data_IF_405717440107
#
_entry.id   IF_405717440107
#
_cell.length_a   1.000
_cell.length_b   1.000
_cell.length_c   1.000
_cell.angle_alpha   90.00
_cell.angle_beta   90.00
_cell.angle_gamma   90.00
#
_symmetry.space_group_name_H-M   'P 1'
#
loop_
_entity.id
_entity.type
_entity.pdbx_description
1 polymer ?
#
# COMPACT_ATOMS: atom_id res chain seq x y z
N UNK A 1 26.62 0.35 51.39
CA UNK A 1 25.98 1.71 50.82
C UNK A 1 26.44 2.19 49.47
N UNK A 2 25.18 2.14 48.60
CA UNK A 2 26.01 2.71 47.35
C UNK A 2 25.12 4.17 47.08
N UNK A 3 26.19 5.11 46.12
CA UNK A 3 25.71 6.66 46.10
C UNK A 3 24.34 6.81 45.50
N UNK A 4 24.26 8.12 45.90
CA UNK A 4 23.10 8.71 45.08
C UNK A 4 22.86 9.58 43.67
N UNK A 5 21.84 9.40 43.14
CA UNK A 5 21.75 10.16 41.71
C UNK A 5 21.85 11.46 41.28
N UNK A 6 22.32 12.05 40.78
CA UNK A 6 22.08 13.60 40.57
C UNK A 6 21.49 14.01 39.08
N UNK A 7 20.62 14.94 39.53
CA UNK A 7 19.87 15.85 38.84
C UNK A 7 19.46 15.41 37.04
N UNK A 8 18.06 15.40 36.67
CA UNK A 8 17.75 15.84 35.51
C UNK A 8 17.73 17.28 35.05
N UNK A 9 17.79 17.57 34.11
CA UNK A 9 17.56 19.42 33.79
C UNK A 9 16.66 19.08 32.68
N UNK A 10 15.77 20.16 33.04
CA UNK A 10 14.67 20.80 32.44
C UNK A 10 14.88 21.88 31.45
N UNK A 11 14.38 21.10 30.24
CA UNK A 11 14.35 22.22 28.66
C UNK A 11 13.06 23.16 28.96
N UNK A 12 13.46 24.70 29.08
CA UNK A 12 12.21 25.40 29.01
C UNK A 12 11.92 26.15 28.07
N UNK A 13 10.55 26.35 27.61
CA UNK A 13 9.62 26.56 26.56
C UNK A 13 9.42 28.41 26.73
N UNK A 14 10.22 29.04 25.63
CA UNK A 14 9.65 30.56 25.50
C UNK A 14 8.24 30.49 24.75
N UNK A 15 7.28 31.40 25.59
CA UNK A 15 6.38 32.00 25.31
C UNK A 15 5.42 32.30 23.87
N UNK A 16 4.06 32.36 23.58
CA UNK A 16 3.60 32.68 22.45
C UNK A 16 3.07 34.67 22.33
N UNK A 17 3.75 35.04 21.67
CA UNK A 17 3.19 36.67 21.36
C UNK A 17 1.55 36.41 20.28
N UNK A 18 0.71 37.97 20.82
CA UNK A 18 -0.72 37.94 20.81
C UNK A 18 -0.92 38.89 20.03
N UNK A 19 -2.37 38.27 19.37
CA UNK A 19 -2.85 39.44 18.01
C UNK A 19 -2.95 40.83 18.35
N UNK A 20 -3.27 41.57 16.81
CA UNK A 20 -3.67 42.51 16.92
C UNK A 20 -4.56 42.94 16.10
N UNK A 21 -5.98 43.23 16.03
CA UNK A 21 -7.06 43.43 15.35
C UNK A 21 -7.24 44.86 14.41
N UNK A 22 -8.55 45.43 13.49
CA UNK A 22 -8.59 46.65 13.06
C UNK A 22 -7.98 47.07 12.05
N UNK A 23 -8.76 47.60 11.31
CA UNK A 23 -10.17 48.36 11.22
C UNK A 23 -10.97 48.59 9.30
N UNK A 24 -12.27 48.83 9.15
CA UNK A 24 -12.74 48.65 8.06
C UNK A 24 -13.70 50.02 8.03
N UNK A 25 -13.61 51.00 6.51
CA UNK A 25 -14.39 51.80 5.83
C UNK A 25 -14.36 52.05 4.43
N UNK A 26 -15.10 51.52 3.66
CA UNK A 26 -16.63 53.46 2.95
C UNK A 26 -15.92 53.80 2.22
N UNK A 27 -16.08 53.88 0.47
CA UNK A 27 -16.37 54.75 -0.21
C UNK A 27 -17.67 55.77 -0.33
N UNK A 28 -17.56 56.49 -0.90
CA UNK A 28 -17.46 56.78 -2.54
C UNK A 28 -17.29 58.11 -3.80
N UNK A 29 -17.53 57.96 -5.12
CA UNK A 29 -17.53 58.60 -6.17
C UNK A 29 -16.53 59.74 -6.40
N UNK A 30 -16.18 59.88 -7.43
CA UNK A 30 -16.89 60.40 -8.96
C UNK A 30 -16.14 60.09 -10.22
N UNK A 31 -17.00 59.73 -10.89
CA UNK A 31 -16.18 60.11 -12.45
C UNK A 31 -16.39 61.22 -13.61
N UNK A 32 -16.00 61.37 -14.83
CA UNK A 32 -15.96 60.38 -15.67
C UNK A 32 -14.11 60.27 -16.19
N UNK A 33 -13.98 59.89 -17.64
CA UNK A 33 -14.56 59.54 -18.95
C UNK A 33 -13.64 58.60 -19.56
N UNK A 34 -13.68 57.57 -20.40
CA UNK A 34 -13.37 57.30 -21.98
C UNK A 34 -13.43 56.73 -22.84
N UNK A 35 -13.99 56.22 -24.02
CA UNK A 35 -14.70 55.17 -24.71
C UNK A 35 -13.22 54.41 -25.18
N UNK A 36 -12.57 52.79 -24.71
CA UNK A 36 -12.10 51.93 -25.74
C UNK A 36 -12.85 50.74 -25.43
N UNK A 37 -12.78 49.90 -26.90
CA UNK A 37 -13.14 48.83 -26.89
C UNK A 37 -12.44 48.00 -26.07
N UNK A 38 -12.95 47.63 -25.19
CA UNK A 38 -12.58 45.70 -24.47
C UNK A 38 -13.75 44.80 -24.47
N UNK A 39 -13.24 43.72 -25.61
CA UNK A 39 -14.37 42.22 -25.25
C UNK A 39 -14.65 41.71 -24.05
N UNK A 40 -15.72 41.34 -23.61
CA UNK A 40 -15.96 40.65 -22.30
C UNK A 40 -14.82 39.46 -21.91
N UNK A 41 -14.30 39.11 -20.61
CA UNK A 41 -13.60 37.80 -21.02
C UNK A 41 -15.34 37.16 -20.27
N UNK A 42 -15.34 36.42 -21.40
CA UNK A 42 -16.91 35.23 -21.24
C UNK A 42 -16.18 33.93 -20.80
N UNK A 43 -16.92 33.59 -20.00
CA UNK A 43 -17.01 31.84 -19.65
C UNK A 43 -15.63 31.60 -18.66
N UNK A 44 -15.92 31.50 -17.12
CA UNK A 44 -15.23 30.44 -16.66
C UNK A 44 -15.21 29.00 -17.53
N UNK A 45 -14.13 28.56 -17.11
CA UNK A 45 -13.57 27.57 -17.88
C UNK A 45 -14.20 26.25 -16.72
N UNK A 46 -15.28 25.93 -16.91
CA UNK A 46 -15.90 24.54 -16.51
C UNK A 46 -14.12 23.20 -16.61
N UNK A 47 -13.73 23.04 -16.04
CA UNK A 47 -12.36 22.15 -16.18
C UNK A 47 -13.23 21.03 -16.05
N UNK A 48 -13.40 20.24 -17.13
CA UNK A 48 -13.77 19.05 -17.67
C UNK A 48 -12.27 17.93 -16.90
N UNK A 49 -12.63 17.07 -15.91
CA UNK A 49 -11.50 16.09 -15.86
C UNK A 49 -11.21 15.66 -17.41
N UNK A 50 -9.45 15.72 -17.36
CA UNK A 50 -9.12 15.57 -18.52
C UNK A 50 -8.53 13.94 -18.80
N UNK A 51 -9.43 13.65 -20.19
CA UNK A 51 -9.60 11.79 -20.22
C UNK A 51 -7.95 12.17 -20.01
N UNK A 52 -7.69 10.39 -20.02
CA UNK A 52 -6.18 9.78 -19.89
C UNK A 52 -5.51 10.22 -21.15
N UNK A 53 -4.20 10.09 -21.33
CA UNK A 53 -3.16 10.32 -22.17
C UNK A 53 -3.45 9.11 -22.96
N UNK A 54 -3.88 9.05 -24.44
CA UNK A 54 -3.48 7.02 -25.20
C UNK A 54 -2.36 6.56 -24.89
N UNK A 55 -0.91 7.54 -24.50
CA UNK A 55 -0.09 6.76 -24.60
C UNK A 55 1.00 7.85 -23.63
N UNK A 56 1.81 6.81 -22.71
CA UNK A 56 2.82 7.89 -21.88
C UNK A 56 4.03 7.21 -22.16
N UNK A 57 5.78 7.67 -22.11
CA UNK A 57 6.87 7.08 -21.85
C UNK A 57 7.33 6.95 -20.58
N UNK A 58 8.41 6.04 -19.98
CA UNK A 58 8.79 6.01 -18.74
C UNK A 58 9.69 6.93 -18.68
N UNK A 59 10.28 7.14 -17.45
CA UNK A 59 11.32 8.02 -17.12
C UNK A 59 12.03 7.20 -15.94
N UNK A 60 13.34 7.20 -16.01
CA UNK A 60 14.18 6.17 -14.63
C UNK A 60 13.22 7.13 -13.27
N UNK A 61 13.27 6.23 -12.56
CA UNK A 61 12.87 6.42 -10.86
C UNK A 61 13.87 7.24 -10.25
N UNK A 62 13.84 8.86 -10.12
CA UNK A 62 14.34 8.81 -8.88
C UNK A 62 13.94 9.59 -7.63
N UNK A 63 14.81 10.18 -6.78
CA UNK A 63 13.78 10.99 -5.76
C UNK A 63 13.06 12.02 -5.99
N UNK A 64 13.54 12.77 -6.58
CA UNK A 64 13.08 14.33 -6.92
C UNK A 64 11.85 14.18 -7.69
N UNK A 65 11.31 12.81 -8.85
CA UNK A 65 10.55 12.91 -9.82
C UNK A 65 9.39 12.12 -9.23
N UNK A 66 9.84 11.44 -8.07
CA UNK A 66 8.84 10.78 -7.63
C UNK A 66 8.07 11.40 -6.48
N UNK A 67 8.74 12.19 -5.98
CA UNK A 67 8.54 13.01 -4.15
C UNK A 67 6.92 13.40 -4.38
N UNK A 68 6.10 13.68 -5.49
CA UNK A 68 4.76 14.27 -5.11
C UNK A 68 3.85 12.83 -5.00
N UNK A 69 4.82 11.55 -5.51
CA UNK A 69 3.58 10.24 -5.28
C UNK A 69 4.31 9.48 -4.05
N UNK A 70 5.28 9.42 -3.66
CA UNK A 70 5.98 8.46 -2.69
C UNK A 70 7.22 9.05 -2.48
N UNK A 71 8.04 8.05 -1.42
CA UNK A 71 9.94 7.64 -1.48
C UNK A 71 10.73 7.01 -2.34
N UNK A 72 11.71 7.41 -2.75
CA UNK A 72 12.12 6.38 -3.37
C UNK A 72 13.47 5.68 -2.06
N UNK A 73 13.47 4.03 -1.90
CA UNK A 73 13.99 3.77 -0.83
C UNK A 73 15.47 2.82 -1.81
N UNK A 74 16.06 3.79 -1.51
CA UNK A 74 17.83 3.17 -2.17
C UNK A 74 18.82 3.92 -1.53
N UNK A 75 20.23 3.28 -1.16
CA UNK A 75 21.12 4.22 -1.40
C UNK A 75 21.23 5.00 -2.26
N UNK A 76 21.72 6.81 -1.38
CA UNK A 76 21.69 7.98 -1.97
C UNK A 76 22.67 7.82 -2.63
N UNK A 77 23.32 8.39 -4.08
CA UNK A 77 23.74 8.46 -5.39
C UNK A 77 24.86 9.98 -4.55
N UNK A 78 24.17 11.17 -3.86
CA UNK A 78 24.63 12.27 -3.02
C UNK A 78 25.10 12.06 -1.60
N UNK A 79 25.83 11.32 -0.99
CA UNK A 79 25.75 10.43 0.76
C UNK A 79 25.97 11.78 1.02
N UNK A 80 25.78 12.41 1.77
CA UNK A 80 25.96 13.65 2.73
C UNK A 80 25.55 13.48 4.69
N UNK A 81 25.01 12.04 4.42
CA UNK A 81 24.08 11.51 5.57
C UNK A 81 24.36 10.53 5.84
N UNK A 82 25.31 9.44 5.97
CA UNK A 82 25.12 8.10 6.28
C UNK A 82 25.59 8.05 7.63
N UNK A 83 25.28 7.30 8.13
CA UNK A 83 25.73 7.04 10.08
C UNK A 83 26.71 5.54 9.93
N UNK A 84 27.84 5.41 10.68
CA UNK A 84 29.00 4.52 10.73
C UNK A 84 28.33 3.87 11.72
N UNK A 85 27.77 2.39 11.30
CA UNK A 85 27.45 1.44 12.01
C UNK A 85 28.18 0.44 12.01
N UNK A 86 27.53 -0.94 12.82
CA UNK A 86 28.79 -2.25 13.46
C UNK A 86 30.19 -2.07 13.15
N UNK A 87 30.62 -1.03 14.04
CA UNK A 87 32.23 -0.70 14.08
C UNK A 87 32.85 -0.11 13.40
N UNK A 88 32.04 0.72 12.29
CA UNK A 88 32.32 0.80 10.77
C UNK A 88 32.74 0.02 10.01
N UNK A 89 31.86 -0.87 10.07
CA UNK A 89 32.04 -2.33 8.82
C UNK A 89 30.50 -2.02 7.85
N UNK A 90 29.75 -1.08 8.56
CA UNK A 90 28.35 -0.48 7.86
C UNK A 90 28.22 0.88 7.89
N UNK A 91 27.55 0.87 7.01
CA UNK A 91 26.35 2.59 6.31
C UNK A 91 25.36 1.95 6.83
N UNK A 92 24.67 3.39 7.81
CA UNK A 92 23.39 3.44 7.89
C UNK A 92 22.64 4.29 7.16
N UNK A 93 21.73 4.23 6.37
CA UNK A 93 21.01 4.92 5.64
C UNK A 93 19.17 5.21 6.78
N UNK A 94 19.26 6.38 7.11
CA UNK A 94 17.89 6.23 8.41
C UNK A 94 16.99 6.78 7.97
N UNK A 95 15.72 7.25 7.45
CA UNK A 95 14.23 7.98 7.60
C UNK A 95 14.10 7.56 5.90
N UNK A 96 14.68 6.87 5.58
CA UNK A 96 14.57 6.96 3.61
C UNK A 96 12.94 6.95 3.38
N UNK A 97 12.45 6.55 4.21
CA UNK A 97 10.67 6.75 3.97
C UNK A 97 9.81 6.57 5.30
N UNK A 98 8.44 6.91 5.09
CA UNK A 98 7.67 7.32 6.61
C UNK A 98 6.37 6.44 6.41
N UNK A 99 6.09 5.65 7.30
CA UNK A 99 4.63 4.93 7.34
C UNK A 99 3.79 5.68 7.68
N UNK A 100 2.52 5.56 6.94
CA UNK A 100 1.72 6.27 7.46
C UNK A 100 0.09 5.47 7.49
N UNK A 101 -0.53 6.11 8.49
CA UNK A 101 -1.73 5.28 8.70
C UNK A 101 -2.62 5.79 9.37
N UNK A 102 -3.45 6.86 8.06
CA UNK A 102 -4.69 7.59 8.87
C UNK A 102 -6.01 6.52 9.65
N UNK A 103 -5.75 5.53 9.70
CA UNK A 103 -6.79 4.70 10.53
C UNK A 103 -6.06 4.27 11.81
N UNK A 104 -5.26 4.90 12.49
CA UNK A 104 -4.49 5.05 13.90
C UNK A 104 -4.95 5.88 14.74
N UNK A 105 -5.50 5.84 15.88
CA UNK A 105 -5.63 7.20 16.81
C UNK A 105 -4.45 7.16 17.13
N UNK A 106 -2.99 6.85 16.93
CA UNK A 106 -1.27 7.28 17.18
C UNK A 106 -0.62 7.94 16.30
N UNK A 107 -0.07 8.78 16.54
CA UNK A 107 0.60 9.75 15.42
C UNK A 107 1.50 8.85 15.02
N UNK A 108 0.91 8.11 13.80
CA UNK A 108 1.81 7.89 12.37
C UNK A 108 1.25 8.33 11.28
N UNK A 109 1.10 9.39 11.85
CA UNK A 109 0.75 10.57 10.80
C UNK A 109 1.62 11.58 10.15
N UNK A 110 2.59 11.33 8.55
CA UNK A 110 3.28 12.19 8.67
C UNK A 110 3.43 13.75 8.95
N UNK A 111 4.04 14.74 9.56
CA UNK A 111 3.97 15.94 9.34
C UNK A 111 4.21 16.64 7.99
N UNK A 112 4.60 15.96 6.81
CA UNK A 112 5.05 16.49 5.27
C UNK A 112 3.70 15.64 4.64
N UNK A 113 2.73 15.01 4.76
CA UNK A 113 1.78 14.72 4.26
C UNK A 113 1.24 15.32 3.22
N UNK A 114 0.98 16.13 2.12
CA UNK A 114 0.30 17.33 1.64
C UNK A 114 -1.33 16.95 1.62
N UNK A 115 -1.98 15.70 2.08
CA UNK A 115 -3.01 15.45 2.37
C UNK A 115 -3.43 15.52 3.96
N UNK A 116 -4.43 16.33 4.50
CA UNK A 116 -4.98 16.62 5.23
C UNK A 116 -6.11 15.76 5.35
N UNK A 117 -6.35 14.55 5.63
CA UNK A 117 -7.26 13.22 6.16
C UNK A 117 -8.27 13.15 7.13
N UNK A 118 -9.16 13.89 6.83
CA UNK A 118 -10.55 13.43 8.24
C UNK A 118 -10.58 12.28 8.08
N UNK A 119 -10.33 11.50 8.95
CA UNK A 119 -10.69 9.80 8.96
C UNK A 119 -12.32 9.46 9.22
N UNK A 120 -12.85 8.76 8.66
CA UNK A 120 -13.82 8.35 9.80
C UNK A 120 -14.15 7.67 11.03
N UNK A 121 -14.32 7.76 12.02
CA UNK A 121 -13.89 7.35 13.47
C UNK A 121 -14.32 5.59 13.32
N UNK A 122 -15.81 5.10 12.55
CA UNK A 122 -15.27 3.60 12.00
C UNK A 122 -13.97 3.31 11.37
N UNK A 123 -13.10 3.83 11.14
CA UNK A 123 -12.19 3.34 10.46
C UNK A 123 -11.24 2.85 11.51
N UNK A 124 -11.51 3.49 12.65
CA UNK A 124 -10.36 3.65 13.42
C UNK A 124 -10.49 3.12 14.41
N UNK A 125 -11.62 2.15 14.40
CA UNK A 125 -11.46 0.84 15.79
C UNK A 125 -11.80 -0.52 14.90
N UNK A 126 -11.65 -1.36 15.04
CA UNK A 126 -9.96 -1.33 15.91
C UNK A 126 -9.20 -0.93 14.39
N UNK A 127 -8.20 -0.09 14.61
CA UNK A 127 -7.26 0.54 13.41
C UNK A 127 -6.66 -0.38 12.57
N UNK A 128 -6.63 -0.13 11.22
CA UNK A 128 -5.57 -0.68 10.30
C UNK A 128 -4.36 -1.26 10.94
N UNK A 129 -3.79 -2.42 10.75
CA UNK A 129 -2.72 -3.27 11.37
C UNK A 129 -1.77 -3.38 10.24
N UNK A 130 -0.48 -3.42 10.50
CA UNK A 130 0.85 -3.49 9.27
C UNK A 130 1.04 -5.54 8.89
N UNK A 131 0.58 -5.16 7.82
CA UNK A 131 0.37 -6.51 6.80
C UNK A 131 1.58 -6.77 6.35
N UNK A 132 2.40 -7.48 6.21
CA UNK A 132 4.10 -7.72 5.26
C UNK A 132 3.77 -8.90 4.87
N UNK A 133 4.26 -8.76 3.78
CA UNK A 133 3.67 -10.27 2.51
C UNK A 133 4.59 -10.14 1.64
N UNK A 134 4.67 -11.60 1.21
CA UNK A 134 5.06 -10.94 -0.33
C UNK A 134 4.75 -11.42 -1.68
N UNK A 135 4.63 -10.41 -3.01
CA UNK A 135 3.91 -10.75 -3.89
C UNK A 135 4.91 -11.40 -4.67
N UNK A 136 4.73 -12.25 -5.55
CA UNK A 136 5.24 -12.83 -6.71
C UNK A 136 4.90 -12.26 -8.20
N UNK A 137 5.53 -11.47 -8.53
CA UNK A 137 5.11 -10.61 -10.53
C UNK A 137 5.71 -11.58 -11.40
N UNK A 138 4.91 -11.91 -12.22
CA UNK A 138 5.48 -12.30 -13.51
C UNK A 138 5.68 -11.29 -14.50
N UNK A 139 6.45 -11.41 -15.34
CA UNK A 139 6.94 -9.89 -16.06
C UNK A 139 6.01 -10.06 -17.36
N UNK A 140 5.38 -8.79 -17.66
CA UNK A 140 4.35 -8.61 -18.57
C UNK A 140 4.80 -9.40 -20.18
N UNK A 141 3.66 -9.83 -20.11
CA UNK A 141 3.70 -10.90 -21.75
C UNK A 141 3.63 -9.75 -23.14
N UNK A 142 3.42 -8.43 -22.82
CA UNK A 142 3.55 -7.31 -24.06
C UNK A 142 3.96 -6.26 -23.31
N UNK A 143 4.72 -5.11 -24.30
CA UNK A 143 4.70 -4.48 -24.29
C UNK A 143 4.64 -3.62 -25.60
N UNK A 144 4.10 -2.27 -25.80
CA UNK A 144 3.34 -1.24 -24.57
C UNK A 144 2.76 -1.91 -23.95
N UNK A 145 2.88 -1.31 -22.53
CA UNK A 145 2.44 -1.98 -21.33
C UNK A 145 0.70 -1.16 -21.89
N UNK A 146 -0.61 -2.20 -21.62
CA UNK A 146 -1.81 -1.42 -21.20
C UNK A 146 -2.49 -0.98 -20.53
N UNK A 147 -2.44 0.20 -19.60
CA UNK A 147 -3.13 0.46 -18.09
C UNK A 147 -4.66 -0.04 -18.39
N UNK A 148 -4.99 -0.65 -17.39
CA UNK A 148 -6.60 -1.16 -17.47
C UNK A 148 -7.49 -0.81 -16.19
N UNK A 149 -6.40 -0.78 -15.42
CA UNK A 149 -6.66 -0.64 -13.96
C UNK A 149 -6.03 0.67 -13.10
N UNK A 150 -6.14 1.21 -11.77
CA UNK A 150 -5.39 2.32 -11.25
C UNK A 150 -6.02 1.75 -9.95
N UNK A 151 -4.95 1.37 -8.71
CA UNK A 151 -5.86 1.44 -7.52
C UNK A 151 -5.13 1.96 -6.33
N UNK A 152 -5.71 2.93 -5.05
CA UNK A 152 -4.91 3.07 -3.92
C UNK A 152 -5.67 2.58 -2.93
N UNK A 153 -4.55 3.04 -1.71
CA UNK A 153 -4.44 3.02 -0.67
C UNK A 153 -4.88 4.31 0.26
N UNK A 154 -5.79 4.64 0.39
CA UNK A 154 -6.58 5.67 0.87
C UNK A 154 -6.07 6.10 1.62
N UNK A 155 -6.21 5.43 2.72
CA UNK A 155 -5.69 5.90 4.44
C UNK A 155 -4.82 5.70 4.62
N UNK A 156 -3.36 5.34 4.35
CA UNK A 156 -2.32 4.70 4.23
C UNK A 156 -1.13 4.61 3.25
N UNK A 157 -0.19 4.74 3.43
CA UNK A 157 1.16 4.19 2.44
C UNK A 157 1.56 3.21 2.21
N UNK A 158 1.77 2.59 1.41
CA UNK A 158 2.16 1.09 0.51
C UNK A 158 3.79 0.71 0.29
N UNK A 159 4.69 0.19 0.90
CA UNK A 159 5.98 0.11 0.19
C UNK A 159 6.19 -1.30 -0.56
N UNK A 160 7.25 -1.16 -0.92
CA UNK A 160 7.61 -2.53 -1.75
C UNK A 160 9.08 -2.09 -2.06
N UNK A 161 9.78 -3.24 -1.27
CA UNK A 161 11.51 -3.59 -1.92
C UNK A 161 11.64 -5.02 -2.91
N UNK A 162 12.30 -4.74 -4.21
CA UNK A 162 12.54 -6.34 -4.79
C UNK A 162 13.35 -6.96 -3.84
N UNK A 163 13.00 -8.30 -3.87
CA UNK A 163 13.56 -9.39 -3.77
C UNK A 163 14.54 -10.41 -4.81
N UNK A 164 15.08 -9.47 -5.53
CA UNK A 164 15.44 -9.74 -6.89
C UNK A 164 16.47 -11.07 -6.64
N UNK A 165 16.79 -12.39 -7.22
CA UNK A 165 17.44 -13.17 -7.14
C UNK A 165 19.16 -13.03 -7.46
N UNK A 166 20.49 -13.23 -7.15
CA UNK A 166 21.28 -12.89 -7.55
C UNK A 166 21.96 -12.93 -8.81
N UNK A 167 20.98 -14.21 -9.08
CA UNK A 167 20.86 -14.58 -11.15
C UNK A 167 19.69 -14.68 -11.23
N UNK A 168 19.52 -14.37 -12.97
CA UNK A 168 18.65 -14.46 -13.55
C UNK A 168 17.43 -13.68 -12.94
N UNK A 169 17.42 -12.98 -11.99
CA UNK A 169 16.48 -11.80 -11.60
C UNK A 169 16.38 -10.46 -12.30
N UNK A 170 14.88 -9.86 -12.68
CA UNK A 170 14.76 -8.28 -12.99
C UNK A 170 15.64 -8.09 -13.04
N UNK A 171 16.33 -7.21 -13.82
CA UNK A 171 17.60 -5.92 -13.84
C UNK A 171 16.37 -4.65 -13.43
N UNK A 172 14.19 -4.71 -13.67
CA UNK A 172 13.93 -3.44 -13.49
C UNK A 172 12.76 -3.82 -13.57
N UNK A 173 11.59 -2.73 -12.83
CA UNK A 173 10.73 -3.08 -12.63
C UNK A 173 9.80 -1.77 -13.12
N UNK A 174 8.53 -1.84 -13.34
CA UNK A 174 8.09 -0.50 -13.82
C UNK A 174 6.53 -0.28 -12.84
N UNK A 175 7.02 1.21 -12.85
CA UNK A 175 6.00 2.12 -11.71
C UNK A 175 5.23 2.60 -12.38
N UNK A 176 3.68 2.87 -12.60
CA UNK A 176 2.47 3.63 -12.69
C UNK A 176 1.97 4.47 -12.03
N UNK A 177 1.69 6.00 -11.52
CA UNK A 177 1.09 7.03 -10.79
C UNK A 177 0.44 7.86 -11.04
N UNK A 178 -0.92 8.26 -10.71
CA UNK A 178 -1.04 9.95 -10.63
C UNK A 178 -1.48 9.78 -8.89
N UNK A 179 -1.77 11.39 -8.90
CA UNK A 179 -1.81 11.94 -7.53
C UNK A 179 -3.71 11.52 -7.28
N UNK A 180 -4.19 12.22 -6.39
CA UNK A 180 -6.24 12.16 -6.04
C UNK A 180 -6.48 13.90 -6.71
N UNK A 181 -7.48 13.83 -7.94
CA UNK A 181 -7.94 14.88 -7.77
C UNK A 181 -9.15 15.09 -7.16
N UNK A 182 -8.79 16.50 -6.25
CA UNK A 182 -9.13 16.78 -4.60
C UNK A 182 -10.73 17.04 -5.34
N UNK A 183 -11.35 17.08 -6.26
CA UNK A 183 -12.83 17.69 -6.42
C UNK A 183 -13.74 16.48 -7.13
N UNK A 184 -12.94 15.52 -7.67
CA UNK A 184 -13.36 14.04 -7.90
C UNK A 184 -13.58 12.86 -7.37
N UNK A 185 -12.18 12.54 -6.61
CA UNK A 185 -11.83 11.93 -5.39
C UNK A 185 -10.84 10.56 -6.30
N UNK A 186 -10.54 11.23 -7.95
CA UNK A 186 -10.25 9.87 -8.55
C UNK A 186 -8.69 10.42 -9.21
N UNK A 187 -8.46 9.94 -9.98
CA UNK A 187 -7.13 9.92 -11.12
C UNK A 187 -7.07 10.99 -11.28
N UNK A 188 -6.34 12.16 -11.08
CA UNK A 188 -6.06 13.37 -11.63
C UNK A 188 -4.63 12.80 -12.93
N UNK A 189 -5.42 12.77 -14.26
CA UNK A 189 -4.69 12.31 -15.39
C UNK A 189 -3.75 12.83 -16.06
N UNK A 190 -3.63 14.32 -15.40
CA UNK A 190 -2.43 15.49 -15.54
C UNK A 190 -1.21 15.27 -15.31
N UNK A 191 -1.47 14.05 -13.86
CA UNK A 191 -0.71 13.99 -13.20
C UNK A 191 0.26 12.12 -13.20
N UNK A 192 -0.38 12.03 -14.36
CA UNK A 192 -0.71 10.45 -14.31
C UNK A 192 1.44 10.38 -15.39
N UNK A 193 2.11 9.34 -14.48
CA UNK A 193 3.20 9.24 -14.98
C UNK A 193 3.64 7.76 -14.94
N UNK A 194 5.03 7.06 -15.31
CA UNK A 194 5.08 6.03 -15.42
C UNK A 194 6.72 5.93 -15.44
N UNK A 195 7.27 4.99 -14.20
CA UNK A 195 9.17 5.46 -14.31
C UNK A 195 9.68 3.70 -13.98
N UNK A 196 10.53 3.11 -14.81
CA UNK A 196 11.34 2.58 -14.37
C UNK A 196 12.26 2.56 -13.37
N UNK A 197 12.18 1.50 -12.32
CA UNK A 197 12.98 0.96 -11.36
C UNK A 197 14.09 0.36 -11.34
N UNK A 198 14.96 0.45 -10.72
CA UNK A 198 16.04 -0.78 -11.23
C UNK A 198 15.78 -1.99 -9.96
N UNK A 199 16.29 -3.03 -9.86
CA UNK A 199 16.27 -4.16 -8.73
C UNK A 199 17.01 -3.49 -7.42
N UNK A 200 17.81 -2.56 -6.94
CA UNK A 200 18.15 -1.87 -6.29
C UNK A 200 17.62 -0.80 -5.65
N UNK A 201 16.65 -0.38 -6.13
CA UNK A 201 15.40 0.15 -5.49
C UNK A 201 14.15 -0.26 -4.88
N UNK A 202 14.01 0.16 -3.52
CA UNK A 202 12.59 0.13 -3.39
C UNK A 202 11.41 1.16 -3.49
N UNK A 203 10.34 1.54 -3.18
CA UNK A 203 9.07 2.85 -3.14
C UNK A 203 8.64 2.53 -2.28
N UNK A 204 7.85 3.55 -1.76
CA UNK A 204 6.60 4.02 -0.79
C UNK A 204 5.48 4.91 -1.61
N UNK A 205 4.93 4.12 -1.82
CA UNK A 205 3.65 5.33 -2.24
C UNK A 205 2.84 5.95 -1.01
N UNK A 206 2.64 7.47 -0.94
CA UNK A 206 2.17 7.76 -0.32
C UNK A 206 0.47 7.83 -0.13
N UNK A 207 -0.16 8.01 1.25
CA UNK A 207 -1.61 7.50 1.10
C UNK A 207 -2.41 8.32 -0.27
N UNK A 208 -3.72 7.77 -0.49
CA UNK A 208 -4.58 8.19 -1.73
C UNK A 208 -3.47 8.46 -2.91
N UNK A 209 -2.15 7.95 -3.22
CA UNK A 209 -2.04 8.02 -4.56
C UNK A 209 -2.42 7.24 -5.30
N UNK A 210 -2.91 7.12 -6.63
CA UNK A 210 -3.06 6.10 -7.40
C UNK A 210 -2.26 5.44 -8.14
N UNK A 211 -2.22 4.36 -8.38
CA UNK A 211 -1.22 3.40 -8.90
C UNK A 211 -1.80 2.41 -9.25
N UNK A 212 -0.53 1.82 -10.39
CA UNK A 212 -1.03 0.53 -11.03
C UNK A 212 -0.45 -0.80 -9.76
N UNK A 213 -0.63 -2.19 -9.90
CA UNK A 213 -0.36 -3.49 -9.60
C UNK A 213 0.98 -3.34 -9.83
N UNK A 214 1.84 -3.92 -9.35
CA UNK A 214 3.37 -4.45 -9.76
C UNK A 214 3.79 -5.06 -10.72
N UNK A 215 4.29 -4.33 -11.53
CA UNK A 215 4.51 -4.91 -13.26
C UNK A 215 6.09 -5.60 -13.38
N UNK A 216 6.48 -6.16 -13.13
CA UNK A 216 7.66 -7.00 -13.66
C UNK A 216 7.63 -6.97 -14.64
N UNK A 217 9.43 -6.61 -15.59
CA UNK A 217 9.65 -6.30 -17.18
C UNK A 217 10.34 -7.41 -18.07
N UNK A 218 11.42 -8.12 -16.80
CA UNK A 218 12.32 -9.13 -17.72
C UNK A 218 11.98 -10.46 -17.09
N UNK A 219 11.70 -10.20 -15.89
CA UNK A 219 12.36 -11.58 -15.61
C UNK A 219 11.28 -11.63 -13.96
N UNK A 220 10.71 -13.22 -13.36
CA UNK A 220 10.13 -13.19 -12.08
C UNK A 220 10.43 -11.80 -11.29
N UNK A 221 9.68 -11.44 -10.44
CA UNK A 221 10.24 -10.42 -9.54
C UNK A 221 9.60 -10.75 -7.98
N UNK A 222 10.12 -11.35 -7.19
CA UNK A 222 9.43 -11.46 -5.83
C UNK A 222 9.64 -9.64 -4.94
N UNK A 223 8.95 -9.18 -4.58
CA UNK A 223 8.35 -7.89 -3.61
C UNK A 223 8.39 -7.98 -2.65
N UNK A 224 9.11 -7.84 -1.19
CA UNK A 224 8.00 -7.55 0.09
C UNK A 224 7.57 -5.96 0.22
N UNK A 225 6.40 -6.07 0.79
CA UNK A 225 4.91 -5.61 0.39
C UNK A 225 5.01 -5.64 1.91
N UNK A 226 4.75 -3.56 2.71
CA UNK A 226 4.00 -3.45 3.92
C UNK A 226 3.02 -2.51 3.55
N UNK A 227 1.89 -3.20 4.00
CA UNK A 227 0.53 -2.40 3.33
C UNK A 227 0.09 -2.46 4.73
N UNK A 228 -1.10 -1.35 5.08
CA UNK A 228 -2.37 -1.19 6.17
C UNK A 228 -3.17 -1.92 6.15
N UNK A 229 -3.49 -3.25 6.62
CA UNK A 229 -5.49 -3.37 6.16
C UNK A 229 -6.15 -3.76 7.54
N UNK A 230 -7.15 -3.60 7.63
CA UNK A 230 -8.00 -4.01 8.48
C UNK A 230 -8.76 -5.26 7.65
N UNK A 231 -8.67 -5.72 6.77
CA UNK A 231 -9.29 -7.52 6.71
C UNK A 231 -10.58 -7.49 6.97
N UNK A 232 -10.61 -8.84 8.26
CA UNK A 232 -12.10 -9.26 8.56
C UNK A 232 -12.87 -8.08 9.18
N UNK A 233 -11.94 -6.72 9.41
CA UNK A 233 -12.43 -5.43 10.25
C UNK A 233 -12.90 -4.62 9.39
N UNK A 234 -12.85 -4.64 7.80
CA UNK A 234 -13.07 -3.69 6.97
C UNK A 234 -15.04 -3.79 6.96
N UNK A 235 -15.36 -2.00 6.95
CA UNK A 235 -16.71 -1.78 6.94
C UNK A 235 -17.39 -1.63 5.50
N UNK A 236 -16.79 -2.09 4.19
CA UNK A 236 -17.03 -1.90 2.84
C UNK A 236 -15.81 -2.46 2.05
N UNK A 237 -15.90 -2.98 0.99
CA UNK A 237 -15.22 -3.91 -0.10
C UNK A 237 -14.11 -3.40 -0.70
N UNK A 238 -14.16 -1.99 -0.47
CA UNK A 238 -12.97 -1.18 -1.02
C UNK A 238 -12.25 -0.54 0.22
N UNK A 239 -11.98 -0.68 0.96
CA UNK A 239 -11.91 -0.05 2.17
C UNK A 239 -10.39 0.21 2.58
N UNK A 240 -9.76 -1.29 2.25
CA UNK A 240 -8.35 -0.91 1.98
C UNK A 240 -7.72 -0.70 1.25
N UNK A 241 -8.22 -0.94 -0.44
CA UNK A 241 -7.78 -0.63 -1.60
C UNK A 241 -8.71 -0.08 -2.26
N UNK A 242 -9.37 1.11 -3.09
CA UNK A 242 -10.57 1.58 -3.84
C UNK A 242 -9.32 0.99 -5.41
N UNK A 243 -10.04 0.50 -6.08
CA UNK A 243 -10.12 0.22 -7.51
C UNK A 243 -10.19 1.37 -8.30
N UNK A 244 -9.99 2.00 -9.36
CA UNK A 244 -10.70 2.12 -10.87
C UNK A 244 -10.70 1.51 -12.31
N UNK A 245 -11.61 0.83 -12.86
CA UNK A 245 -10.83 0.64 -14.06
C UNK A 245 -11.12 1.27 -15.23
N UNK A 246 -10.88 1.15 -16.29
CA UNK A 246 -10.36 2.56 -17.37
C UNK A 246 -10.97 1.73 -18.38
N UNK A 247 -11.90 2.46 -19.40
CA UNK A 247 -12.79 2.49 -20.15
C UNK A 247 -11.37 2.43 -21.81
N UNK A 248 -10.96 3.62 -21.64
CA UNK A 248 -10.21 3.49 -22.71
C UNK A 248 -8.19 3.56 -22.59
N UNK A 249 -7.89 2.84 -23.03
CA UNK A 249 -6.86 2.02 -22.94
C UNK A 249 -5.49 2.89 -23.03
N UNK A 250 -4.87 3.14 -21.83
CA UNK A 250 -3.47 3.69 -22.15
C UNK A 250 -2.44 2.92 -22.34
N UNK A 251 -1.63 3.49 -23.31
CA UNK A 251 -0.23 2.65 -23.24
C UNK A 251 1.06 3.42 -22.66
N UNK A 252 1.81 2.40 -21.91
CA UNK A 252 3.24 2.60 -21.29
C UNK A 252 4.41 1.97 -22.12
N UNK A 253 5.02 3.19 -23.25
CA UNK A 253 6.02 2.39 -23.86
C UNK A 253 7.71 2.77 -22.76
N UNK A 254 8.11 1.38 -23.14
CA UNK A 254 9.51 1.64 -21.91
C UNK A 254 10.58 1.22 -22.42
N UNK A 255 11.26 2.31 -23.27
CA UNK A 255 12.26 1.85 -23.93
C UNK A 255 13.77 0.77 -23.49
N UNK A 256 13.63 -0.21 -24.40
CA UNK A 256 15.22 -1.24 -23.75
C UNK A 256 14.57 -1.95 -23.32
N UNK A 257 13.16 -2.56 -23.36
CA UNK A 257 12.67 -3.90 -22.83
C UNK A 257 11.74 -4.31 -23.68
N UNK A 258 11.33 -5.44 -23.62
CA UNK A 258 10.34 -6.11 -24.35
C UNK A 258 9.09 -6.72 -23.73
N UNK A 259 8.03 -7.10 -24.43
CA UNK A 259 7.28 -8.19 -23.84
C UNK A 259 7.82 -10.03 -22.96
N UNK A 260 7.41 -10.81 -22.01
CA UNK A 260 7.53 -11.93 -22.20
C UNK A 260 7.91 -12.81 -22.95
N UNK A 261 6.86 -12.63 -23.52
CA UNK A 261 5.97 -13.43 -25.07
C UNK A 261 7.16 -13.55 -25.96
N UNK A 262 7.48 -12.00 -25.69
CA UNK A 262 8.31 -11.51 -27.14
C UNK A 262 9.81 -12.45 -26.92
N UNK A 263 10.02 -12.77 -25.75
CA UNK A 263 11.52 -12.90 -25.34
C UNK A 263 11.36 -14.49 -25.12
N UNK A 264 10.35 -15.34 -25.07
CA UNK A 264 10.28 -16.64 -24.97
C UNK A 264 10.19 -17.11 -23.66
N UNK A 265 9.51 -16.07 -22.21
CA UNK A 265 10.08 -16.30 -21.12
C UNK A 265 8.57 -17.35 -20.42
N UNK A 266 9.04 -18.15 -20.42
CA UNK A 266 7.15 -18.94 -19.93
C UNK A 266 7.03 -18.94 -19.09
N UNK A 267 5.70 -17.64 -18.28
CA UNK A 267 5.36 -17.53 -17.03
C UNK A 267 4.35 -19.00 -16.45
N UNK A 268 4.66 -19.58 -15.57
CA UNK A 268 4.17 -20.63 -14.51
C UNK A 268 3.10 -20.64 -14.85
N UNK A 269 1.89 -21.01 -14.83
CA UNK A 269 0.74 -21.80 -14.69
C UNK A 269 0.51 -21.81 -12.99
N UNK A 270 0.03 -21.10 -12.64
CA UNK A 270 -0.65 -20.44 -11.11
C UNK A 270 -2.48 -20.90 -11.27
N UNK A 271 -2.82 -22.22 -10.52
CA UNK A 271 -3.72 -22.33 -9.97
C UNK A 271 -5.17 -21.42 -9.25
N UNK A 272 -5.70 -20.89 -10.50
CA UNK A 272 -6.62 -20.23 -9.63
C UNK A 272 -7.43 -21.00 -8.28
N UNK A 273 -6.82 -20.38 -6.97
CA UNK A 273 -7.56 -20.49 -6.01
C UNK A 273 -8.68 -19.54 -6.27
N UNK A 274 -9.80 -20.31 -6.46
CA UNK A 274 -11.15 -19.32 -6.16
C UNK A 274 -11.22 -18.75 -4.69
N UNK A 275 -10.88 -17.75 -4.67
CA UNK A 275 -11.33 -16.61 -3.68
C UNK A 275 -12.70 -15.94 -3.84
N UNK A 276 -13.50 -16.61 -2.59
CA UNK A 276 -15.03 -16.42 -3.00
C UNK A 276 -15.12 -14.71 -2.21
N UNK A 277 -14.79 -14.00 -3.20
CA UNK A 277 -15.22 -12.70 -3.29
C UNK A 277 -16.77 -12.28 -2.44
N UNK A 278 -17.33 -11.42 -1.54
CA UNK A 278 -18.24 -11.47 -0.94
C UNK A 278 -19.47 -10.69 -1.90
N UNK A 279 -19.92 -11.54 -2.44
CA UNK A 279 -20.96 -11.21 -3.69
C UNK A 279 -22.26 -11.94 -2.96
N UNK A 280 -22.89 -10.64 -2.66
CA UNK A 280 -24.59 -10.76 -2.73
C UNK A 280 -25.31 -12.06 -2.01
N UNK A 281 -25.54 -12.01 -0.77
CA UNK A 281 -26.77 -12.95 -0.54
C UNK A 281 -27.89 -11.86 -0.74
N UNK A 282 -28.76 -12.20 -2.05
CA UNK A 282 -29.86 -11.54 -2.25
C UNK A 282 -30.94 -12.55 -1.73
N UNK A 283 -32.03 -11.76 -0.95
CA UNK A 283 -32.89 -12.67 -0.40
C UNK A 283 -33.90 -13.56 -1.43
N UNK A 284 -34.66 -14.76 -1.41
CA UNK A 284 -35.52 -15.31 -1.79
C UNK A 284 -35.87 -16.25 -0.41
N UNK A 285 -36.88 -16.45 0.39
CA UNK A 285 -37.30 -16.61 1.16
C UNK A 285 -38.90 -17.46 0.54
N UNK A 286 -39.16 -18.77 0.60
CA UNK A 286 -39.61 -19.66 0.26
C UNK A 286 -40.30 -19.89 -0.74
N UNK A 287 -40.82 -21.28 -1.38
CA UNK A 287 -41.58 -21.98 -1.49
C UNK A 287 -41.62 -23.85 -1.72
N UNK A 288 -42.30 -23.93 -1.39
CA UNK A 288 -42.67 -25.72 -1.07
C UNK A 288 -42.08 -26.23 -0.01
N UNK A 289 -43.06 -26.56 0.72
CA UNK A 289 -43.06 -27.53 1.84
C UNK A 289 -43.69 -28.97 0.96
N UNK A 290 -43.38 -30.14 1.86
CA UNK A 290 -44.02 -31.74 1.91
C UNK A 290 -43.05 -32.31 0.41
N UNK A 291 -41.97 -33.36 0.74
CA UNK A 291 -42.81 -34.80 1.08
C UNK A 291 -41.71 -35.54 2.07
N UNK A 292 -42.86 -36.59 3.07
CA UNK A 292 -42.10 -37.83 3.44
C UNK A 292 -41.10 -37.76 4.29
N UNK A 293 -41.17 -38.04 5.50
CA UNK A 293 -40.82 -38.74 6.25
C UNK A 293 -40.49 -40.18 5.92
N UNK A 294 -39.04 -40.80 6.03
CA UNK A 294 -38.73 -42.26 6.50
C UNK A 294 -36.72 -42.50 6.88
N UNK A 295 -37.07 -43.79 7.40
CA UNK A 295 -35.65 -43.65 7.20
C UNK A 295 -35.03 -42.95 8.65
N UNK A 296 -35.54 -42.75 9.83
CA UNK A 296 -35.08 -42.83 10.99
C UNK A 296 -35.20 -43.77 12.03
N UNK A 297 -35.13 -45.18 11.33
CA UNK A 297 -35.01 -46.28 12.53
C UNK A 297 -34.16 -47.34 12.24
N UNK A 298 -33.37 -47.76 12.48
CA UNK A 298 -32.82 -49.17 12.79
C UNK A 298 -31.55 -49.69 12.73
N UNK A 299 -30.58 -48.97 13.58
CA UNK A 299 -29.86 -49.96 14.43
C UNK A 299 -29.14 -49.64 15.99
N UNK A 300 -29.58 -50.54 16.61
CA UNK A 300 -29.94 -49.81 18.34
C UNK A 300 -30.20 -51.63 18.43
N UNK A 301 -29.27 -52.53 18.53
CA UNK A 301 -28.90 -53.21 19.85
C UNK A 301 -27.87 -54.56 19.38
N UNK A 302 -26.89 -54.51 19.80
CA UNK A 302 -25.81 -55.44 19.63
C UNK A 302 -24.65 -55.27 20.10
N UNK A 303 -23.50 -55.14 21.20
CA UNK A 303 -24.04 -55.96 22.77
C UNK A 303 -23.12 -55.29 23.50
N UNK A 304 -23.55 -55.08 24.56
CA UNK A 304 -23.22 -55.10 26.19
C UNK A 304 -22.99 -56.63 26.24
N UNK A 305 -22.17 -56.88 27.98
CA UNK A 305 -20.72 -56.66 28.01
C UNK A 305 -20.24 -58.18 28.46
N UNK A 306 -19.14 -58.18 28.73
CA UNK A 306 -18.82 -58.50 30.46
C UNK A 306 -16.89 -58.20 30.38
N UNK A 307 -17.06 -57.64 32.05
CA UNK A 307 -15.87 -57.87 32.87
C UNK A 307 -14.21 -58.87 32.66
N UNK A 308 -13.19 -58.47 32.98
CA UNK A 308 -12.92 -57.22 33.80
C UNK A 308 -11.30 -58.16 34.00
N UNK A 309 -10.18 -57.02 34.77
CA UNK A 309 -9.11 -57.34 35.35
C UNK A 309 -7.94 -58.25 34.73
N UNK A 310 -6.32 -57.97 34.94
CA UNK A 310 -5.79 -57.39 36.01
C UNK A 310 -4.68 -56.83 35.33
N UNK A 311 -4.17 -55.95 36.20
CA UNK A 311 -2.73 -55.35 36.17
C UNK A 311 -1.28 -56.21 35.42
N UNK A 312 0.05 -55.90 35.23
CA UNK A 312 0.42 -55.20 35.89
C UNK A 312 1.83 -54.40 35.18
N UNK A 313 2.71 -53.43 35.55
CA UNK A 313 3.48 -52.57 35.43
C UNK A 313 5.04 -53.08 34.10
N UNK A 314 5.62 -52.59 33.45
CA UNK A 314 6.60 -52.14 33.96
C UNK A 314 7.49 -50.72 33.65
N UNK A 315 8.15 -49.96 34.30
CA UNK A 315 9.03 -48.57 34.16
C UNK A 315 10.81 -49.14 33.90
N UNK A 316 11.40 -48.87 33.16
CA UNK A 316 12.75 -48.18 33.42
C UNK A 316 13.38 -47.28 32.80
N UNK A 317 13.77 -46.05 33.53
CA UNK A 317 14.71 -45.21 33.63
C UNK A 317 16.11 -45.73 33.54
N UNK A 318 17.32 -45.32 32.64
CA UNK A 318 18.46 -45.31 32.98
C UNK A 318 19.60 -44.00 33.10
N UNK A 319 19.92 -43.68 34.12
CA UNK A 319 21.07 -42.58 33.86
C UNK A 319 22.32 -42.71 34.75
N UNK A 320 22.76 -41.75 34.48
CA UNK A 320 24.65 -41.59 35.10
C UNK A 320 25.52 -42.48 34.48
N UNK A 321 26.82 -42.12 34.19
CA UNK A 321 27.04 -40.64 34.60
C UNK A 321 28.91 -40.55 33.96
N UNK A 322 29.45 -39.80 33.83
CA UNK A 322 31.16 -38.62 34.30
C UNK A 322 31.41 -38.72 33.05
N UNK A 323 32.90 -38.54 32.53
CA UNK A 323 33.26 -37.61 34.12
C UNK A 323 34.80 -36.43 32.79
N UNK A 324 35.08 -35.40 33.72
CA UNK A 324 35.70 -34.24 33.21
C UNK A 324 37.13 -34.40 32.46
N UNK A 325 37.76 -33.33 31.89
CA UNK A 325 38.78 -32.27 31.96
C UNK A 325 38.51 -31.77 31.00
N UNK A 326 39.56 -30.35 31.31
CA UNK A 326 40.42 -30.00 32.58
C UNK A 326 40.04 -28.47 32.89
#
# INVERSE_FOLDING_TARGET
MPAAPQHVSSIRVPPTATMGKSKRTSKPKSTPSDNSQGQAPESTATARTAAPPKQISTQPLSPESFAPYGDVIAVPSQSTSSEAANQGTAQRYNYLTQFTNYRSTLPLVHPRDPNTFTTPANLQTPPATPNLCIFRSFPTPHLPFPIKLLERHKWSTQMFVPMTPPQNGARAYLLIVALTDKKTDKPDWSTLKSFVATSTQGFNYHASVWHHPMIALDAMTDFVCLVWERRENMTGPSEDTEEILLDDVTHVHVPGFKGAADNNVVAPIIPRVHTTSAAKRDDQENDAAEDTSEKAKNNKEKSKSVNSSTSNTNSNELRRSARTRK
#
